data_IF_302731939936
#
_entry.id   IF_302731939936
#
_cell.length_a   1.000
_cell.length_b   1.000
_cell.length_c   1.000
_cell.angle_alpha   90.00
_cell.angle_beta   90.00
_cell.angle_gamma   90.00
#
_symmetry.space_group_name_H-M   'P 1'
#
loop_
_entity.id
_entity.type
_entity.pdbx_description
1 polymer ?
#
# COMPACT_ATOMS: atom_id res chain seq x y z
N UNK A 1 14.59 5.55 -35.96
CA UNK A 1 15.51 5.18 -35.33
C UNK A 1 15.39 5.26 -34.11
N UNK A 2 15.31 4.47 -33.35
CA UNK A 2 15.08 4.69 -31.68
C UNK A 2 16.70 4.70 -31.31
N UNK A 3 16.71 5.94 -30.57
CA UNK A 3 18.16 5.77 -29.27
C UNK A 3 17.74 5.82 -28.25
N UNK A 4 18.09 4.12 -27.84
CA UNK A 4 18.31 3.76 -26.27
C UNK A 4 19.45 4.70 -25.82
N UNK A 5 19.91 4.74 -24.83
CA UNK A 5 20.57 5.37 -23.44
C UNK A 5 21.35 4.05 -22.54
N UNK A 6 22.16 3.63 -22.59
CA UNK A 6 22.07 2.64 -21.60
C UNK A 6 23.68 3.23 -20.86
N UNK A 7 23.10 4.35 -19.53
CA UNK A 7 23.69 4.58 -18.42
C UNK A 7 24.29 3.64 -17.81
N UNK A 8 26.06 2.81 -17.93
CA UNK A 8 26.33 2.84 -16.68
C UNK A 8 27.45 3.92 -15.82
N UNK A 9 27.23 3.64 -14.62
CA UNK A 9 27.95 4.24 -13.46
C UNK A 9 29.02 2.85 -12.73
N UNK A 10 30.44 3.22 -12.78
CA UNK A 10 31.21 2.72 -12.19
C UNK A 10 32.26 3.38 -11.47
N UNK A 11 31.88 2.96 -10.10
CA UNK A 11 32.78 3.74 -9.08
C UNK A 11 33.81 2.96 -8.56
N UNK A 12 35.18 3.34 -8.58
CA UNK A 12 36.80 3.14 -8.13
C UNK A 12 37.05 3.21 -6.94
N UNK A 13 36.87 2.97 -6.06
CA UNK A 13 37.73 3.77 -4.51
C UNK A 13 39.00 3.02 -4.51
N UNK A 14 39.98 3.37 -4.48
CA UNK A 14 41.25 2.82 -4.43
C UNK A 14 41.81 3.15 -2.54
N UNK A 15 42.33 2.29 -1.64
CA UNK A 15 42.55 3.06 -0.95
C UNK A 15 43.76 3.63 -0.11
N UNK A 16 44.00 4.42 0.38
CA UNK A 16 45.22 5.04 0.87
C UNK A 16 45.23 5.68 2.36
N UNK A 17 45.97 5.84 3.25
CA UNK A 17 46.35 5.98 4.94
C UNK A 17 46.09 7.48 5.34
N UNK A 18 45.74 8.00 6.32
CA UNK A 18 45.64 9.26 6.91
C UNK A 18 46.40 10.43 7.47
N UNK A 19 45.68 11.77 7.75
CA UNK A 19 45.64 13.03 8.08
C UNK A 19 46.16 14.16 6.98
N UNK A 20 45.85 15.14 7.18
CA UNK A 20 45.03 16.07 7.20
C UNK A 20 44.90 17.21 6.35
N UNK A 21 44.33 16.82 5.35
CA UNK A 21 44.02 18.17 4.27
C UNK A 21 42.69 17.88 3.26
N UNK A 22 42.26 18.82 3.31
CA UNK A 22 40.74 19.44 2.13
C UNK A 22 40.76 18.33 0.97
N UNK A 23 39.82 17.88 1.43
CA UNK A 23 39.26 16.92 -0.02
C UNK A 23 38.43 17.88 -0.82
N UNK A 24 39.51 18.49 -2.31
CA UNK A 24 39.01 18.46 -3.20
C UNK A 24 37.88 17.27 -4.20
N UNK A 25 36.69 16.88 -4.36
CA UNK A 25 36.68 15.99 -5.24
C UNK A 25 36.35 16.24 -6.18
N UNK A 26 37.20 15.96 -7.65
CA UNK A 26 36.93 15.93 -8.47
C UNK A 26 35.90 15.68 -9.29
N UNK A 27 35.11 15.72 -9.50
CA UNK A 27 33.76 14.51 -10.73
C UNK A 27 34.66 15.07 -11.88
N UNK A 28 34.72 13.45 -12.86
CA UNK A 28 34.98 13.52 -13.93
C UNK A 28 34.15 12.75 -14.34
N UNK A 29 33.22 13.25 -15.77
CA UNK A 29 31.64 12.94 -16.50
C UNK A 29 32.54 12.54 -17.76
N UNK A 30 32.88 11.17 -18.12
CA UNK A 30 32.91 10.69 -19.81
C UNK A 30 31.71 10.22 -20.33
N UNK A 31 31.59 10.66 -21.72
CA UNK A 31 30.32 9.75 -22.77
C UNK A 31 31.14 9.68 -23.63
N UNK A 32 30.75 8.69 -24.36
CA UNK A 32 30.35 7.80 -25.32
C UNK A 32 29.38 7.84 -26.37
N UNK A 33 29.49 9.00 -27.38
CA UNK A 33 28.41 8.73 -28.20
C UNK A 33 28.76 8.12 -29.30
N UNK A 34 27.72 7.00 -29.70
CA UNK A 34 27.95 6.28 -31.46
C UNK A 34 27.32 7.43 -32.49
N UNK A 35 27.57 7.71 -33.50
CA UNK A 35 26.68 8.67 -34.55
C UNK A 35 27.53 8.07 -35.62
N UNK A 36 26.57 7.49 -37.06
CA UNK A 36 27.29 7.34 -38.25
C UNK A 36 28.53 6.28 -37.87
N UNK A 37 28.81 5.13 -37.14
CA UNK A 37 29.90 4.20 -37.46
C UNK A 37 30.91 4.72 -37.07
N UNK A 38 31.52 6.04 -36.63
CA UNK A 38 32.44 6.52 -35.53
C UNK A 38 32.11 6.54 -34.13
N UNK A 39 32.72 6.50 -33.46
CA UNK A 39 32.85 6.80 -31.86
C UNK A 39 33.86 8.19 -31.70
N UNK A 40 33.63 8.89 -31.15
CA UNK A 40 34.00 9.80 -30.25
C UNK A 40 33.43 9.60 -29.12
N UNK A 41 34.75 10.02 -28.31
CA UNK A 41 34.95 10.12 -26.59
C UNK A 41 35.18 12.06 -26.01
N UNK A 42 34.14 12.11 -25.51
CA UNK A 42 34.10 13.55 -24.03
C UNK A 42 34.20 13.51 -22.93
N UNK A 43 35.13 14.19 -22.48
CA UNK A 43 35.46 14.16 -20.87
C UNK A 43 35.06 15.67 -20.77
N UNK A 44 34.35 15.66 -19.64
CA UNK A 44 33.95 16.97 -19.24
C UNK A 44 34.78 17.07 -17.75
N UNK A 45 34.94 17.79 -17.31
CA UNK A 45 35.27 17.90 -16.07
C UNK A 45 35.01 19.07 -14.95
N UNK A 46 34.20 18.86 -14.20
CA UNK A 46 33.66 19.73 -13.32
C UNK A 46 34.53 19.59 -11.65
N UNK A 47 34.59 21.45 -11.30
CA UNK A 47 35.54 21.64 -9.75
C UNK A 47 34.09 22.60 -9.41
N UNK A 48 33.77 21.57 -8.48
CA UNK A 48 32.81 22.36 -6.95
C UNK A 48 33.74 22.93 -5.97
N UNK A 49 33.58 24.39 -5.87
CA UNK A 49 33.95 24.63 -4.52
C UNK A 49 32.87 25.32 -3.27
N UNK A 50 32.88 24.74 -2.47
CA UNK A 50 32.20 25.03 -1.13
C UNK A 50 32.78 25.10 -0.17
N UNK A 51 33.01 26.72 0.10
CA UNK A 51 34.09 27.66 1.14
C UNK A 51 32.33 27.58 2.52
N UNK A 52 32.79 27.53 3.62
CA UNK A 52 32.13 27.38 5.35
C UNK A 52 32.39 28.33 5.75
N UNK A 53 32.41 29.61 6.17
CA UNK A 53 32.61 30.32 7.36
C UNK A 53 32.71 30.39 8.70
N UNK A 54 33.50 30.09 9.55
CA UNK A 54 33.45 29.50 11.17
C UNK A 54 33.02 30.95 11.59
N UNK A 55 31.98 31.14 12.30
CA UNK A 55 32.16 31.68 13.50
C UNK A 55 32.08 31.76 14.57
N UNK A 56 32.57 32.36 16.06
CA UNK A 56 32.36 31.91 17.15
C UNK A 56 31.60 33.32 18.06
N UNK A 57 30.78 33.34 18.91
CA UNK A 57 30.70 34.09 20.00
C UNK A 57 29.94 35.38 20.05
N UNK A 58 29.31 35.77 20.34
CA UNK A 58 28.73 37.35 21.40
C UNK A 58 28.40 38.57 20.21
N UNK A 59 27.63 38.89 20.88
CA UNK A 59 27.12 40.90 20.45
C UNK A 59 26.16 41.46 20.03
N UNK A 60 24.96 41.39 20.21
CA UNK A 60 23.73 42.59 20.46
C UNK A 60 23.90 43.54 19.38
N UNK A 61 22.85 43.66 19.33
CA UNK A 61 22.10 45.06 18.61
C UNK A 61 22.16 45.52 16.46
N UNK A 62 21.26 46.09 16.30
CA UNK A 62 20.35 46.63 15.21
C UNK A 62 20.29 46.37 14.23
N UNK A 63 19.60 46.96 13.61
CA UNK A 63 18.88 46.68 11.83
C UNK A 63 18.89 48.14 11.19
N UNK A 64 19.29 48.65 9.90
CA UNK A 64 18.28 48.77 9.18
C UNK A 64 17.85 48.62 8.09
N UNK A 65 16.64 48.05 7.08
CA UNK A 65 16.46 48.34 6.01
C UNK A 65 16.89 49.34 4.76
N UNK A 66 16.55 48.42 3.61
CA UNK A 66 16.07 48.40 2.08
C UNK A 66 17.04 48.84 1.18
N UNK A 67 17.26 47.88 -0.34
CA UNK A 67 17.16 48.78 -1.16
C UNK A 67 16.48 47.88 -2.62
N UNK A 68 15.80 48.03 -3.48
CA UNK A 68 15.59 46.92 -4.69
C UNK A 68 16.08 47.79 -6.21
N UNK A 69 15.80 47.51 -7.45
CA UNK A 69 17.27 47.16 -8.27
C UNK A 69 17.45 47.72 -9.91
N UNK A 70 18.15 47.48 -10.65
CA UNK A 70 18.43 47.85 -11.92
C UNK A 70 19.53 46.50 -12.93
N UNK A 71 19.36 45.81 -13.63
CA UNK A 71 18.98 45.79 -15.44
C UNK A 71 20.69 45.94 -15.60
N UNK A 72 21.00 45.77 -16.72
CA UNK A 72 21.00 45.53 -18.42
C UNK A 72 21.70 44.76 -19.28
N UNK A 73 20.70 43.98 -20.24
CA UNK A 73 21.38 44.43 -21.55
C UNK A 73 22.10 43.55 -21.92
N UNK A 74 22.34 42.91 -23.29
CA UNK A 74 21.68 42.72 -24.52
C UNK A 74 21.96 41.35 -25.72
N UNK A 75 20.93 41.01 -26.58
CA UNK A 75 21.58 40.54 -28.17
C UNK A 75 21.33 38.90 -28.39
N UNK A 76 21.20 38.64 -29.69
CA UNK A 76 20.31 38.98 -30.75
C UNK A 76 20.25 37.91 -32.11
N UNK A 77 18.77 37.81 -32.30
CA UNK A 77 18.14 37.58 -33.71
C UNK A 77 19.36 36.20 -34.99
N UNK A 78 18.45 35.69 -36.04
CA UNK A 78 17.52 36.39 -36.96
C UNK A 78 16.07 35.77 -37.15
N UNK A 79 15.51 36.58 -38.02
CA UNK A 79 13.61 35.69 -38.50
C UNK A 79 13.64 35.07 -39.56
N UNK A 80 12.02 34.43 -39.28
CA UNK A 80 11.65 34.61 -40.67
C UNK A 80 9.61 33.99 -40.48
N UNK A 81 9.43 35.00 -41.55
CA UNK A 81 7.70 35.15 -41.46
C UNK A 81 6.60 34.24 -41.89
N UNK A 82 5.67 33.92 -41.32
CA UNK A 82 4.61 33.65 -42.08
C UNK A 82 3.32 34.45 -41.12
N UNK A 83 2.12 34.73 -41.73
CA UNK A 83 1.08 35.32 -41.40
C UNK A 83 -0.32 34.49 -41.86
N UNK A 84 -1.37 34.15 -41.01
CA UNK A 84 -2.77 34.47 -40.95
C UNK A 84 -3.49 34.21 -40.19
N UNK A 85 -4.91 34.76 -40.36
CA UNK A 85 -5.51 34.44 -38.47
C UNK A 85 -6.93 33.38 -38.98
N UNK A 86 -7.48 32.85 -37.52
CA UNK A 86 -8.47 32.07 -38.00
C UNK A 86 -9.25 32.78 -36.67
N UNK A 87 -10.99 32.81 -37.14
CA UNK A 87 -11.79 33.79 -36.31
C UNK A 87 -12.45 33.34 -35.07
N UNK A 88 -12.89 33.88 -33.95
CA UNK A 88 -13.95 33.54 -33.16
C UNK A 88 -15.14 33.71 -33.92
N UNK A 89 -15.79 32.82 -33.14
CA UNK A 89 -16.96 32.95 -34.02
C UNK A 89 -18.03 32.77 -32.48
N UNK A 90 -18.72 34.52 -32.22
CA UNK A 90 -19.73 34.35 -31.52
C UNK A 90 -21.20 33.93 -32.03
N UNK A 91 -21.94 32.83 -31.32
CA UNK A 91 -23.14 32.62 -31.49
C UNK A 91 -24.00 33.19 -30.47
N UNK A 92 -24.66 33.68 -30.44
CA UNK A 92 -25.81 34.12 -29.31
C UNK A 92 -27.07 34.29 -29.81
N UNK A 93 -27.90 33.23 -29.35
CA UNK A 93 -29.41 33.24 -29.34
C UNK A 93 -29.92 32.70 -28.26
N UNK A 94 -31.03 33.88 -27.91
CA UNK A 94 -32.13 33.87 -26.77
C UNK A 94 -33.03 33.24 -26.91
N UNK A 95 -34.01 32.11 -26.49
CA UNK A 95 -35.20 32.29 -26.56
C UNK A 95 -36.19 31.24 -25.31
N UNK A 96 -36.57 32.21 -24.22
CA UNK A 96 -37.99 32.28 -23.95
C UNK A 96 -38.33 30.77 -23.35
N UNK A 97 -38.74 31.00 -22.19
CA UNK A 97 -39.43 29.49 -21.28
C UNK A 97 -41.17 29.54 -22.18
N UNK A 98 -41.32 28.19 -21.90
CA UNK A 98 -42.94 27.90 -22.22
C UNK A 98 -43.05 26.28 -21.75
N UNK A 99 -43.92 25.77 -20.64
CA UNK A 99 -43.87 24.89 -20.24
C UNK A 99 -44.90 23.89 -21.28
N UNK A 100 -44.73 22.59 -21.53
CA UNK A 100 -45.91 21.88 -21.80
C UNK A 100 -46.78 21.60 -20.49
N UNK A 101 -47.44 21.71 -20.48
CA UNK A 101 -49.22 20.81 -19.92
C UNK A 101 -49.53 19.25 -20.26
N UNK A 102 -49.51 18.40 -19.87
CA UNK A 102 -50.14 17.68 -19.84
C UNK A 102 -51.83 17.52 -18.37
N UNK A 103 -52.88 17.25 -18.64
CA UNK A 103 -53.94 17.43 -18.01
C UNK A 103 -54.62 16.65 -17.79
N UNK A 104 -54.92 16.30 -16.33
CA UNK A 104 -56.06 15.52 -15.56
C UNK A 104 -56.85 16.84 -14.52
N UNK A 105 -57.81 16.59 -14.02
CA UNK A 105 -58.72 17.61 -13.85
C UNK A 105 -59.01 17.32 -12.10
N UNK A 106 -59.16 18.54 -11.13
CA UNK A 106 -59.73 18.22 -10.25
C UNK A 106 -60.95 19.11 -10.15
N UNK A 107 -61.56 18.98 -9.01
CA UNK A 107 -62.51 19.81 -7.84
C UNK A 107 -63.21 18.93 -7.40
N UNK A 108 -64.22 19.15 -6.34
CA UNK A 108 -63.65 20.28 -5.21
C UNK A 108 -64.26 19.30 -3.62
N UNK A 109 -64.28 20.55 -2.62
CA UNK A 109 -64.95 20.47 -1.19
C UNK A 109 -63.87 19.42 -0.06
N UNK A 110 -64.87 19.85 1.10
CA UNK A 110 -64.33 21.09 1.55
C UNK A 110 -63.80 20.95 3.58
N UNK A 111 -63.97 21.78 3.96
CA UNK A 111 -63.22 21.64 5.81
C UNK A 111 -64.20 21.79 6.51
N UNK A 112 -63.89 21.85 7.90
CA UNK A 112 -64.45 21.56 9.11
C UNK A 112 -64.55 20.46 9.57
N UNK A 113 -64.53 19.69 10.90
CA UNK A 113 -64.12 20.51 12.02
C UNK A 113 -63.60 19.96 13.54
N UNK A 114 -63.05 20.64 14.13
CA UNK A 114 -63.14 19.83 15.92
C UNK A 114 -62.87 19.02 16.42
N UNK A 115 -61.71 19.04 17.47
CA UNK A 115 -61.38 18.36 18.87
C UNK A 115 -60.98 17.14 19.10
N UNK A 116 -60.00 16.93 20.46
CA UNK A 116 -59.39 16.03 20.66
C UNK A 116 -60.25 14.87 21.64
N UNK A 117 -60.05 13.95 21.48
CA UNK A 117 -59.50 12.87 23.05
C UNK A 117 -59.21 11.54 23.11
N UNK A 118 -57.88 11.10 23.29
CA UNK A 118 -58.46 9.38 24.26
C UNK A 118 -58.73 8.39 23.64
N UNK A 119 -57.29 7.39 23.29
CA UNK A 119 -57.37 6.26 23.87
C UNK A 119 -57.68 4.90 23.63
N UNK A 120 -56.50 4.04 22.33
CA UNK A 120 -56.24 2.63 22.60
C UNK A 120 -57.48 1.97 22.28
N UNK A 121 -56.56 0.83 21.73
CA UNK A 121 -57.45 -0.80 21.48
C UNK A 121 -57.94 -1.03 20.20
N UNK A 122 -57.47 -1.93 18.98
CA UNK A 122 -56.38 -2.98 19.13
C UNK A 122 -57.02 -3.74 18.73
N UNK A 123 -56.35 -4.40 17.52
CA UNK A 123 -56.72 -5.42 16.00
C UNK A 123 -55.08 -5.78 16.18
N UNK A 124 -55.04 -7.14 15.99
CA UNK A 124 -54.30 -8.39 15.78
C UNK A 124 -54.22 -8.81 14.33
N UNK A 125 -53.27 -8.33 13.39
CA UNK A 125 -53.44 -9.10 11.67
C UNK A 125 -52.05 -9.96 11.81
N UNK A 126 -52.45 -11.71 11.65
CA UNK A 126 -51.41 -12.34 11.36
C UNK A 126 -51.60 -12.49 9.32
N UNK A 127 -50.12 -12.63 9.44
CA UNK A 127 -49.07 -13.06 8.45
C UNK A 127 -48.70 -14.01 8.14
N UNK A 128 -49.44 -15.09 7.28
CA UNK A 128 -48.92 -16.64 7.58
C UNK A 128 -47.32 -16.78 7.34
N UNK A 129 -46.38 -17.19 7.46
CA UNK A 129 -44.92 -17.36 7.17
C UNK A 129 -44.96 -18.07 5.95
N UNK A 130 -44.54 -18.13 4.79
CA UNK A 130 -43.93 -19.23 3.70
C UNK A 130 -42.90 -19.25 4.37
N UNK A 131 -41.98 -19.87 4.58
CA UNK A 131 -40.58 -20.62 4.51
C UNK A 131 -40.06 -21.13 3.33
N UNK A 132 -39.15 -20.25 2.65
CA UNK A 132 -38.31 -20.58 1.78
C UNK A 132 -37.07 -20.35 2.55
N UNK A 133 -36.38 -21.42 2.08
CA UNK A 133 -35.06 -21.53 2.25
C UNK A 133 -33.95 -20.97 1.57
N UNK A 134 -33.27 -20.06 1.14
CA UNK A 134 -31.90 -19.50 0.50
C UNK A 134 -31.79 -18.42 1.18
N UNK A 135 -29.84 -18.67 1.36
CA UNK A 135 -29.32 -18.73 2.05
C UNK A 135 -29.61 -16.41 2.04
N UNK A 136 -29.17 -16.16 3.48
CA UNK A 136 -29.32 -14.58 3.77
C UNK A 136 -28.42 -13.47 2.91
N UNK A 137 -29.33 -13.04 1.61
CA UNK A 137 -28.75 -12.42 0.30
C UNK A 137 -29.11 -11.14 1.41
N UNK A 138 -27.90 -10.19 1.66
CA UNK A 138 -27.54 -9.16 2.26
C UNK A 138 -28.10 -7.85 2.44
N UNK A 139 -28.68 -7.44 3.27
CA UNK A 139 -29.67 -6.18 3.24
C UNK A 139 -29.52 -5.45 2.99
N UNK A 140 -30.33 -4.75 1.65
CA UNK A 140 -29.46 -3.81 1.02
C UNK A 140 -30.35 -2.14 1.92
N UNK A 141 -28.96 -1.80 2.58
CA UNK A 141 -29.82 -0.64 3.71
C UNK A 141 -28.63 -0.23 4.51
N UNK A 142 -27.39 -1.18 4.96
CA UNK A 142 -26.29 -0.47 5.24
C UNK A 142 -25.12 -0.17 4.40
N UNK A 143 -24.66 0.51 3.59
CA UNK A 143 -23.70 1.45 2.71
C UNK A 143 -22.50 0.87 3.30
N UNK A 144 -21.96 -0.03 2.75
CA UNK A 144 -20.38 -0.94 3.12
C UNK A 144 -19.51 0.77 2.18
N UNK A 145 -19.13 1.04 4.00
CA UNK A 145 -18.16 1.88 3.83
C UNK A 145 -17.12 2.20 4.70
N UNK A 146 -15.78 1.74 3.83
CA UNK A 146 -14.46 1.70 4.64
C UNK A 146 -14.09 2.94 4.49
N UNK A 147 -13.28 3.76 5.59
CA UNK A 147 -12.94 4.96 5.92
C UNK A 147 -11.74 5.12 5.86
N UNK A 148 -10.80 4.22 6.47
CA UNK A 148 -9.52 4.01 6.67
C UNK A 148 -8.97 2.43 6.77
N UNK A 149 -7.78 2.29 6.20
CA UNK A 149 -7.08 1.21 6.25
C UNK A 149 -5.89 0.83 7.28
N UNK A 150 -6.23 0.86 8.33
CA UNK A 150 -5.05 0.89 9.45
C UNK A 150 -4.36 -0.20 10.23
N UNK A 151 -5.23 -1.38 10.71
CA UNK A 151 -4.92 -2.27 11.12
C UNK A 151 -5.92 -3.60 10.74
N UNK A 152 -5.40 -5.06 11.11
CA UNK A 152 -5.95 -5.90 10.53
C UNK A 152 -6.85 -6.26 11.11
N UNK A 153 -7.65 -5.55 12.80
CA UNK A 153 -8.34 -6.25 13.58
C UNK A 153 -9.69 -5.09 13.39
N UNK A 154 -9.36 -4.38 12.44
CA UNK A 154 -10.48 -3.48 12.45
C UNK A 154 -11.77 -4.12 11.20
N UNK A 155 -11.26 -5.27 10.67
CA UNK A 155 -11.96 -6.72 9.72
C UNK A 155 -12.85 -7.44 9.81
N UNK A 156 -14.09 -7.35 10.32
CA UNK A 156 -14.72 -8.62 10.52
C UNK A 156 -15.11 -9.49 8.96
N UNK A 157 -15.87 -10.33 8.98
CA UNK A 157 -16.01 -11.70 7.82
C UNK A 157 -16.75 -10.68 7.25
N UNK A 158 -17.73 -10.37 7.86
CA UNK A 158 -17.96 -9.62 6.20
C UNK A 158 -17.77 -8.24 5.38
N UNK A 159 -16.80 -7.38 6.08
CA UNK A 159 -15.89 -6.59 5.60
C UNK A 159 -14.93 -7.54 4.69
N UNK A 160 -14.10 -8.28 5.10
CA UNK A 160 -13.65 -9.36 4.37
C UNK A 160 -14.00 -9.91 3.47
N UNK A 161 -15.04 -10.45 3.23
CA UNK A 161 -16.35 -11.21 1.91
C UNK A 161 -16.51 -9.99 1.34
N UNK A 162 -16.62 -8.79 2.02
CA UNK A 162 -16.81 -7.61 0.85
C UNK A 162 -15.86 -7.18 -0.12
N UNK A 163 -14.59 -7.14 0.97
CA UNK A 163 -13.21 -6.53 -0.08
C UNK A 163 -12.65 -7.99 -1.42
N UNK A 164 -13.12 -9.41 -1.11
CA UNK A 164 -12.74 -10.20 -1.54
C UNK A 164 -13.23 -10.84 -2.87
N UNK A 165 -14.80 -9.98 -2.93
CA UNK A 165 -15.65 -9.71 -3.82
C UNK A 165 -15.23 -8.98 -4.99
N UNK A 166 -15.13 -7.75 -4.52
CA UNK A 166 -14.37 -6.67 -5.67
C UNK A 166 -13.03 -7.15 -6.11
N UNK A 167 -12.41 -7.97 -5.26
CA UNK A 167 -11.02 -7.94 -5.70
C UNK A 167 -11.15 -9.41 -6.40
N UNK A 168 -11.84 -9.93 -6.67
CA UNK A 168 -12.51 -11.03 -7.88
C UNK A 168 -13.24 -10.28 -9.02
N UNK A 169 -13.67 -9.09 -8.78
CA UNK A 169 -14.01 -7.79 -10.03
C UNK A 169 -11.96 -7.54 -10.53
N UNK A 170 -11.69 -6.89 -9.70
CA UNK A 170 -10.52 -6.62 -10.12
C UNK A 170 -9.46 -7.59 -10.94
N UNK A 171 -9.47 -8.97 -10.71
CA UNK A 171 -8.94 -9.50 -11.40
C UNK A 171 -9.19 -9.78 -12.86
N UNK A 172 -10.10 -9.08 -13.40
CA UNK A 172 -10.51 -9.15 -14.78
C UNK A 172 -9.44 -7.72 -15.40
N UNK A 173 -9.27 -6.43 -14.77
CA UNK A 173 -8.13 -5.76 -14.99
C UNK A 173 -6.81 -6.16 -15.19
N UNK A 174 -6.65 -7.14 -15.79
CA UNK A 174 -5.35 -7.53 -16.57
C UNK A 174 -4.61 -7.02 -17.26
N UNK A 175 -3.04 -7.15 -17.68
CA UNK A 175 -2.15 -6.04 -18.61
C UNK A 175 -3.04 -6.39 -19.93
N UNK A 176 -3.61 -7.13 -19.85
CA UNK A 176 -4.30 -7.12 -21.89
C UNK A 176 -5.70 -6.98 -21.66
N UNK A 177 -6.46 -6.16 -20.98
CA UNK A 177 -7.50 -5.87 -20.50
C UNK A 177 -7.48 -4.14 -21.39
N UNK A 178 -8.69 -3.67 -21.81
CA UNK A 178 -8.70 -2.43 -22.11
C UNK A 178 -8.37 -1.77 -21.47
N UNK A 179 -7.98 -2.13 -20.13
CA UNK A 179 -7.77 -0.78 -19.15
C UNK A 179 -9.23 -0.82 -17.97
N UNK A 180 -9.10 -0.15 -16.84
CA UNK A 180 -9.98 0.00 -16.15
C UNK A 180 -9.92 1.84 -16.26
N UNK A 181 -11.00 2.53 -16.10
CA UNK A 181 -11.01 4.01 -15.65
C UNK A 181 -11.89 4.19 -14.71
N UNK A 182 -12.21 3.03 -13.69
CA UNK A 182 -12.88 3.27 -12.84
C UNK A 182 -12.41 4.82 -11.80
N UNK A 183 -11.32 4.83 -11.41
CA UNK A 183 -10.69 5.84 -10.69
C UNK A 183 -9.90 6.89 -11.93
N UNK A 184 -10.36 7.34 -12.73
CA UNK A 184 -10.24 8.41 -13.61
C UNK A 184 -10.37 10.00 -12.92
N UNK A 185 -9.25 10.48 -12.56
CA UNK A 185 -9.49 11.71 -12.34
C UNK A 185 -9.00 11.74 -10.62
N UNK A 186 -8.66 10.84 -10.26
CA UNK A 186 -8.19 10.51 -8.35
C UNK A 186 -7.08 10.72 -8.93
N UNK A 187 -6.08 11.26 -7.48
CA UNK A 187 -4.61 10.89 -6.98
C UNK A 187 -4.41 10.44 -5.76
N UNK A 188 -3.59 9.14 -6.28
CA UNK A 188 -3.36 8.78 -4.77
C UNK A 188 -1.71 9.71 -4.60
N UNK A 189 -1.63 9.86 -3.02
CA UNK A 189 -0.19 10.28 -2.76
C UNK A 189 0.14 8.90 -2.03
N UNK A 190 1.33 8.51 -2.80
CA UNK A 190 2.45 7.60 -2.01
C UNK A 190 3.53 8.13 -0.94
N UNK A 191 3.21 8.32 0.51
CA UNK A 191 4.44 8.66 1.69
C UNK A 191 5.06 7.42 1.90
N UNK A 192 6.37 6.72 1.59
CA UNK A 192 7.27 6.09 1.87
C UNK A 192 8.49 6.59 2.54
N UNK A 193 8.64 6.29 3.95
CA UNK A 193 9.56 6.96 5.04
C UNK A 193 10.45 5.72 5.36
N UNK A 194 9.98 4.33 4.93
CA UNK A 194 10.69 3.00 4.65
C UNK A 194 10.53 2.83 3.38
N UNK A 195 12.02 2.13 3.33
CA UNK A 195 12.23 1.61 1.79
C UNK A 195 11.09 0.53 1.42
N UNK A 196 10.41 0.58 0.34
CA UNK A 196 9.45 -0.81 0.12
C UNK A 196 9.12 -0.51 -1.35
N UNK A 197 10.31 -1.47 -2.07
CA UNK A 197 9.71 -1.55 -3.92
C UNK A 197 8.46 -2.28 -4.43
N UNK A 198 8.06 -3.37 -3.37
CA UNK A 198 7.01 -4.31 -3.54
C UNK A 198 5.67 -3.67 -3.38
N UNK A 199 5.79 -2.81 -2.03
CA UNK A 199 4.38 -2.56 -1.70
C UNK A 199 4.31 -1.19 -2.08
N UNK A 200 5.39 -0.11 -2.76
CA UNK A 200 4.79 0.67 -3.15
C UNK A 200 4.49 0.83 -4.84
N UNK A 201 5.69 -0.07 -5.56
CA UNK A 201 5.09 -0.67 -6.92
C UNK A 201 3.52 -1.07 -7.05
N UNK A 202 3.54 -1.97 -6.06
CA UNK A 202 2.06 -2.78 -6.42
C UNK A 202 1.07 -1.50 -6.11
N UNK A 203 0.90 -0.84 -4.77
CA UNK A 203 -0.27 0.27 -4.95
C UNK A 203 -0.41 0.87 -6.40
N UNK A 204 0.81 2.05 -6.72
CA UNK A 204 0.89 2.35 -7.75
C UNK A 204 0.51 1.80 -9.27
N UNK A 205 0.90 1.03 -9.09
CA UNK A 205 0.17 -0.23 -10.06
C UNK A 205 -1.38 -0.14 -10.15
N UNK A 206 -1.73 -1.13 -9.48
CA UNK A 206 -3.55 -0.20 -8.67
C UNK A 206 -4.28 0.81 -9.40
N UNK A 207 -3.66 1.80 -8.95
CA UNK A 207 -4.40 3.21 -9.05
C UNK A 207 -4.01 3.39 -10.66
N UNK A 208 -2.93 3.42 -11.41
CA UNK A 208 -2.98 3.02 -12.78
C UNK A 208 -3.47 1.93 -13.23
N UNK A 209 -3.68 1.14 -13.32
CA UNK A 209 -4.32 -0.28 -13.97
C UNK A 209 -5.97 0.04 -13.72
N UNK A 210 -6.41 1.22 -12.71
CA UNK A 210 -8.03 2.04 -12.71
C UNK A 210 -8.04 3.16 -13.44
N UNK A 211 -6.95 3.75 -13.94
CA UNK A 211 -7.29 4.75 -14.30
C UNK A 211 -6.79 6.35 -13.64
N UNK A 212 -6.34 6.31 -12.14
CA UNK A 212 -5.80 7.03 -11.71
C UNK A 212 -4.47 7.53 -11.63
N UNK A 213 -3.93 8.60 -10.97
CA UNK A 213 -3.06 9.04 -10.80
C UNK A 213 -1.98 8.97 -9.83
N UNK A 214 -0.58 9.54 -9.68
CA UNK A 214 0.12 8.54 -8.65
C UNK A 214 0.75 9.84 -8.29
N UNK A 215 1.10 10.82 -6.74
CA UNK A 215 1.84 11.57 -6.63
C UNK A 215 2.72 10.56 -5.23
N UNK A 216 4.07 10.97 -6.46
CA UNK A 216 4.97 9.75 -5.28
C UNK A 216 5.82 10.42 -5.17
N UNK A 217 6.63 10.43 -3.59
CA UNK A 217 7.40 10.98 -3.03
C UNK A 217 9.00 9.48 -2.53
N UNK A 218 9.74 9.48 -3.05
CA UNK A 218 10.73 8.52 -2.46
C UNK A 218 11.34 8.70 -1.89
N UNK A 219 11.23 8.07 -0.39
CA UNK A 219 12.24 8.37 0.86
C UNK A 219 11.92 9.68 1.26
N UNK A 220 10.60 10.10 1.63
CA UNK A 220 10.33 11.23 2.27
C UNK A 220 10.79 11.89 3.17
N UNK A 221 11.71 10.71 4.10
CA UNK A 221 12.48 11.10 5.12
C UNK A 221 13.54 12.00 4.29
N UNK A 222 14.03 11.48 3.90
CA UNK A 222 15.24 12.72 3.03
C UNK A 222 15.01 13.71 2.11
N UNK A 223 14.15 13.35 1.10
CA UNK A 223 13.37 13.90 0.06
C UNK A 223 12.33 15.18 0.37
N UNK A 224 11.85 15.09 0.88
CA UNK A 224 10.79 16.03 2.02
C UNK A 224 11.11 16.66 3.23
N UNK A 225 10.01 17.76 3.21
CA UNK A 225 10.10 19.01 4.22
C UNK A 225 10.42 17.72 5.61
N UNK A 226 10.10 16.82 5.80
CA UNK A 226 10.28 15.64 6.92
C UNK A 226 12.06 16.49 7.25
N UNK A 227 12.74 15.70 6.10
CA UNK A 227 14.44 15.90 6.24
C UNK A 227 14.81 17.66 6.93
N UNK A 228 14.01 18.36 6.90
CA UNK A 228 13.82 19.55 7.41
C UNK A 228 13.39 19.93 9.41
N UNK A 229 12.41 19.19 8.91
CA UNK A 229 11.91 18.55 10.59
C UNK A 229 10.38 19.50 10.57
N UNK A 230 9.39 19.24 9.99
CA UNK A 230 8.38 19.06 9.45
C UNK A 230 7.74 17.99 10.53
N UNK A 231 6.63 18.13 10.79
CA UNK A 231 5.61 16.95 11.82
C UNK A 231 5.39 15.89 10.34
N UNK A 232 4.62 15.01 11.11
CA UNK A 232 3.93 14.28 9.96
C UNK A 232 2.43 14.46 10.35
N UNK A 233 1.99 15.16 11.22
CA UNK A 233 0.66 15.47 10.69
C UNK A 233 1.03 17.10 9.94
N UNK A 234 1.91 17.69 9.95
CA UNK A 234 1.74 18.64 8.57
C UNK A 234 2.21 18.20 7.67
N UNK A 235 2.73 17.24 7.34
CA UNK A 235 3.06 16.55 6.55
C UNK A 235 1.61 15.91 5.41
N UNK A 236 0.66 15.39 6.62
CA UNK A 236 -0.41 14.83 6.03
C UNK A 236 -1.38 15.95 5.59
N UNK A 237 -1.39 16.96 6.36
CA UNK A 237 -2.42 18.37 6.48
C UNK A 237 -1.83 18.35 4.86
N UNK A 238 -0.31 18.74 4.76
CA UNK A 238 -0.04 19.54 3.20
C UNK A 238 -0.42 18.74 1.98
N UNK A 239 -0.30 17.05 2.30
CA UNK A 239 -0.70 16.36 0.88
C UNK A 239 -1.85 15.89 0.84
N UNK A 240 -2.75 15.95 1.67
CA UNK A 240 -4.32 15.84 1.20
C UNK A 240 -4.92 17.23 0.78
N UNK A 241 -4.50 18.03 0.59
CA UNK A 241 -4.73 19.31 -0.48
C UNK A 241 -4.38 19.06 -2.01
N UNK A 242 -3.82 17.77 -2.19
CA UNK A 242 -3.07 17.70 -3.49
C UNK A 242 -3.59 16.05 -3.81
N UNK A 243 -4.21 15.85 -2.78
CA UNK A 243 -4.71 14.04 -3.10
C UNK A 243 -6.11 13.25 -2.48
N UNK A 244 -6.36 12.67 -3.45
CA UNK A 244 -7.98 12.57 -2.61
C UNK A 244 -7.78 10.49 -1.90
N UNK A 245 -6.36 10.33 -1.49
CA UNK A 245 -6.05 9.19 -0.75
C UNK A 245 -4.97 8.95 -0.58
N UNK A 246 -4.07 8.91 0.53
CA UNK A 246 -2.51 8.60 1.14
C UNK A 246 -2.02 7.01 1.61
N UNK A 247 -1.58 6.76 0.56
CA UNK A 247 -0.77 5.46 1.01
C UNK A 247 0.03 5.93 1.81
N UNK A 248 0.52 5.45 2.72
CA UNK A 248 2.00 5.62 4.34
C UNK A 248 2.38 4.12 4.25
N UNK A 249 3.92 4.43 4.57
CA UNK A 249 4.81 3.14 5.48
C UNK A 249 5.34 4.29 6.07
N UNK A 250 5.59 3.97 7.33
CA UNK A 250 6.67 4.18 8.43
C UNK A 250 7.48 3.87 9.27
N UNK A 251 8.73 4.12 10.06
CA UNK A 251 9.43 3.72 10.39
C UNK A 251 8.50 3.07 12.10
N UNK A 252 8.13 4.53 12.45
CA UNK A 252 6.95 4.23 13.80
C UNK A 252 5.76 3.45 13.81
N UNK A 253 5.68 2.83 14.73
CA UNK A 253 4.27 1.94 15.10
C UNK A 253 3.11 3.19 15.38
N UNK A 254 1.85 3.07 14.84
CA UNK A 254 1.02 3.87 15.30
C UNK A 254 0.66 5.21 14.61
N UNK A 255 2.02 5.36 13.69
CA UNK A 255 1.95 6.63 12.86
C UNK A 255 0.85 6.59 11.32
N UNK A 256 0.52 5.41 11.41
CA UNK A 256 -0.71 5.70 9.99
C UNK A 256 -1.50 5.87 11.10
N UNK A 257 -2.18 5.53 12.33
CA UNK A 257 -3.46 6.08 13.05
C UNK A 257 -2.88 7.38 13.35
N UNK A 258 -1.40 7.82 13.70
CA UNK A 258 -1.85 9.59 13.73
C UNK A 258 -2.38 10.44 12.48
N UNK A 259 -2.04 9.53 11.24
CA UNK A 259 -2.02 10.46 9.99
C UNK A 259 -3.56 10.24 10.17
N UNK A 260 -4.16 9.25 9.95
CA UNK A 260 -5.93 9.18 9.62
C UNK A 260 -6.31 9.73 10.63
N UNK A 261 -6.24 9.70 11.54
CA UNK A 261 -6.80 11.04 12.71
C UNK A 261 -6.88 11.97 12.89
N UNK A 262 -5.87 12.73 11.80
CA UNK A 262 -5.37 13.95 10.85
C UNK A 262 -5.95 14.24 9.61
N UNK A 263 -5.69 13.13 9.21
CA UNK A 263 -6.65 13.66 7.85
C UNK A 263 -8.06 13.57 7.30
N UNK A 264 -8.58 14.35 6.42
CA UNK A 264 -10.08 14.40 5.98
C UNK A 264 -10.36 13.87 5.01
N UNK A 265 -9.08 12.75 4.47
CA UNK A 265 -8.98 11.99 3.33
C UNK A 265 -8.73 10.49 3.49
N UNK A 266 -9.04 9.36 3.18
CA UNK A 266 -8.83 8.13 3.51
C UNK A 266 -7.25 7.92 3.30
N UNK A 267 -6.64 7.07 4.58
CA UNK A 267 -5.61 6.95 4.88
C UNK A 267 -5.33 5.34 4.50
N UNK A 268 -4.55 4.69 3.91
CA UNK A 268 -4.11 3.18 4.16
C UNK A 268 -2.47 3.03 4.33
N UNK A 269 -2.22 2.42 5.61
CA UNK A 269 -1.26 1.91 5.89
C UNK A 269 -0.61 0.58 5.30
N UNK A 270 0.89 1.02 5.01
CA UNK A 270 1.96 -0.26 3.93
C UNK A 270 2.65 -0.33 4.74
N UNK A 271 2.65 0.13 5.82
CA UNK A 271 3.23 -0.65 7.34
C UNK A 271 4.20 0.07 8.03
N UNK A 272 3.52 0.11 9.07
CA UNK A 272 4.31 1.10 10.42
C UNK A 272 5.19 0.39 11.45
N UNK A 273 6.27 0.50 11.44
CA UNK A 273 7.44 -0.08 12.66
C UNK A 273 7.41 -1.65 12.50
N UNK A 274 6.98 -2.10 13.73
CA UNK A 274 6.97 -3.57 13.92
C UNK A 274 5.65 -3.73 14.35
N UNK A 275 4.36 -2.85 13.87
CA UNK A 275 2.89 -3.32 14.35
C UNK A 275 2.32 -4.13 13.43
N UNK A 276 1.58 -2.94 12.08
CA UNK A 276 0.60 -3.62 11.49
C UNK A 276 1.13 -3.68 9.79
N UNK A 277 0.44 -4.28 9.11
CA UNK A 277 0.48 -4.31 8.02
C UNK A 277 -1.02 -4.91 7.18
N UNK A 278 -2.00 -4.13 7.60
CA UNK A 278 -3.20 -4.97 7.10
C UNK A 278 -3.73 -4.95 5.84
N UNK A 279 -3.22 -4.47 4.35
CA UNK A 279 -2.93 -4.58 3.06
C UNK A 279 -2.04 -6.25 2.87
N UNK A 280 -1.37 -6.12 3.55
CA UNK A 280 -0.44 -7.55 3.05
C UNK A 280 -1.58 -8.73 3.88
N UNK A 281 -1.70 -8.41 5.53
CA UNK A 281 -2.59 -9.51 6.17
C UNK A 281 -3.98 -10.04 5.24
N UNK A 282 -4.91 -8.88 4.37
CA UNK A 282 -5.70 -8.85 3.43
C UNK A 282 -5.59 -9.90 2.58
N UNK A 283 -4.17 -9.83 1.39
CA UNK A 283 -3.85 -10.36 0.52
C UNK A 283 -3.75 -12.04 1.07
N UNK A 284 -2.57 -12.31 2.04
CA UNK A 284 -2.18 -13.31 2.36
C UNK A 284 -3.54 -14.16 2.82
N UNK A 285 -4.86 -13.49 3.55
CA UNK A 285 -6.06 -14.19 3.69
C UNK A 285 -6.72 -14.65 2.33
N UNK A 286 -6.85 -13.62 1.39
CA UNK A 286 -7.63 -13.55 0.15
C UNK A 286 -6.43 -14.53 -0.76
N UNK A 287 -5.44 -15.07 -0.66
CA UNK A 287 -4.51 -16.07 -1.62
C UNK A 287 -5.02 -17.44 -0.96
N UNK A 288 -5.55 -17.37 0.76
CA UNK A 288 -5.20 -18.89 1.00
C UNK A 288 -6.84 -19.25 0.42
N UNK A 289 -8.04 -18.23 0.56
CA UNK A 289 -9.10 -18.47 -0.34
C UNK A 289 -9.00 -19.09 -1.89
N UNK A 290 -8.30 -18.16 -2.26
CA UNK A 290 -8.20 -18.71 -4.03
C UNK A 290 -7.08 -19.70 -4.09
N UNK A 291 -6.25 -19.89 -2.67
CA UNK A 291 -5.31 -21.62 -3.04
C UNK A 291 -6.27 -22.76 -2.37
N UNK A 292 -6.64 -22.69 -1.58
CA UNK A 292 -7.71 -23.80 -1.17
C UNK A 292 -9.30 -24.13 -0.81
N UNK A 293 -9.60 -23.11 -1.26
CA UNK A 293 -11.29 -22.78 -1.60
C UNK A 293 -12.08 -22.69 -0.35
N UNK A 294 -11.12 -22.63 0.88
CA UNK A 294 -11.88 -22.21 2.12
C UNK A 294 -11.38 -21.27 3.02
N UNK A 295 -11.78 -20.66 3.90
CA UNK A 295 -10.73 -20.09 4.90
C UNK A 295 -11.20 -20.84 6.72
N UNK A 296 -12.93 -21.12 6.47
CA UNK A 296 -12.78 -22.02 7.58
C UNK A 296 -12.75 -23.70 8.07
N UNK A 297 -11.94 -23.91 9.35
CA UNK A 297 -11.94 -25.44 9.11
C UNK A 297 -9.96 -25.85 8.37
N UNK A 298 -9.35 -24.62 8.48
CA UNK A 298 -7.92 -24.34 7.93
C UNK A 298 -6.85 -24.90 9.24
N UNK A 299 -5.61 -25.47 9.02
CA UNK A 299 -4.25 -25.33 9.46
C UNK A 299 -3.36 -24.84 8.92
N UNK A 300 -2.97 -23.72 9.51
CA UNK A 300 -1.61 -22.88 9.02
C UNK A 300 -0.69 -22.63 9.66
N UNK A 301 0.46 -23.06 9.05
CA UNK A 301 1.70 -22.97 9.95
C UNK A 301 2.74 -21.59 9.67
N UNK A 302 3.00 -20.97 10.62
CA UNK A 302 3.46 -19.55 10.60
C UNK A 302 5.12 -19.87 10.52
N UNK A 303 5.85 -19.79 9.90
CA UNK A 303 7.18 -20.18 9.80
C UNK A 303 8.57 -18.93 9.75
N UNK A 304 9.66 -18.49 10.86
CA UNK A 304 11.01 -17.78 10.58
C UNK A 304 10.74 -17.10 11.87
N UNK A 305 11.16 -15.54 11.13
CA UNK A 305 10.95 -14.55 11.99
C UNK A 305 9.31 -14.14 12.68
N UNK A 306 8.45 -14.53 14.19
CA UNK A 306 7.53 -14.08 14.29
C UNK A 306 7.65 -13.36 15.19
N UNK A 307 8.47 -13.18 16.05
CA UNK A 307 8.65 -11.73 16.86
C UNK A 307 8.64 -10.45 16.42
N UNK A 308 9.68 -10.56 14.72
CA UNK A 308 9.47 -9.04 14.53
C UNK A 308 8.99 -8.76 12.98
N UNK A 309 8.17 -10.60 12.51
CA UNK A 309 6.96 -10.53 11.40
C UNK A 309 6.24 -9.55 11.33
N UNK A 310 6.12 -8.55 11.01
CA UNK A 310 4.39 -7.45 11.30
C UNK A 310 3.52 -8.09 10.51
N UNK A 311 3.83 -8.95 9.41
CA UNK A 311 3.03 -9.56 8.66
C UNK A 311 2.09 -10.77 9.08
N UNK A 312 3.12 -11.31 9.48
CA UNK A 312 2.37 -12.89 9.91
C UNK A 312 2.03 -12.55 11.23
N UNK A 313 2.40 -11.31 12.32
CA UNK A 313 1.23 -10.62 13.28
C UNK A 313 0.06 -10.20 12.76
N UNK A 314 0.00 -9.75 11.64
CA UNK A 314 -1.58 -8.84 11.07
C UNK A 314 -2.27 -10.27 10.28
N UNK A 315 -1.48 -11.13 10.01
CA UNK A 315 -2.16 -12.70 9.53
C UNK A 315 -3.25 -12.92 10.65
N UNK A 316 -2.60 -13.21 11.83
CA UNK A 316 -3.15 -13.96 12.82
C UNK A 316 -3.90 -13.40 13.37
N UNK A 317 -4.18 -11.88 13.38
CA UNK A 317 -5.22 -11.49 13.48
C UNK A 317 -6.14 -11.74 12.82
N UNK A 318 -6.15 -11.74 11.33
CA UNK A 318 -7.77 -11.75 10.08
C UNK A 318 -7.69 -13.56 10.39
N UNK A 319 -6.69 -14.55 10.56
CA UNK A 319 -7.41 -15.87 10.72
C UNK A 319 -8.46 -15.81 11.84
N UNK A 320 -7.92 -15.21 13.16
CA UNK A 320 -8.57 -15.89 14.04
C UNK A 320 -9.91 -15.08 14.12
N UNK A 321 -10.30 -14.67 12.66
CA UNK A 321 -12.00 -14.22 12.49
C UNK A 321 -12.79 -15.33 11.72
N UNK A 322 -11.62 -16.25 11.48
CA UNK A 322 -12.67 -17.43 11.13
C UNK A 322 -12.79 -18.90 11.81
N UNK A 323 -13.45 -19.64 11.91
CA UNK A 323 -13.52 -20.79 12.92
C UNK A 323 -12.78 -21.85 12.15
N UNK A 324 -12.78 -22.85 13.79
CA UNK A 324 -12.18 -23.66 13.26
C UNK A 324 -10.31 -24.16 12.75
N UNK A 325 -9.96 -22.94 13.07
CA UNK A 325 -8.75 -22.86 12.48
C UNK A 325 -7.72 -22.87 13.86
N UNK A 326 -6.70 -23.84 13.19
CA UNK A 326 -5.50 -23.92 14.14
C UNK A 326 -4.11 -23.58 13.74
N UNK A 327 -3.55 -22.84 14.80
CA UNK A 327 -1.94 -22.18 14.07
C UNK A 327 -1.19 -22.89 14.87
N UNK A 328 -0.07 -23.39 13.82
CA UNK A 328 1.27 -23.60 14.26
C UNK A 328 2.19 -22.41 14.19
N UNK A 329 3.09 -22.36 15.57
CA UNK A 329 4.26 -21.06 15.88
C UNK A 329 5.78 -22.13 15.32
N UNK A 330 6.28 -21.70 14.17
CA UNK A 330 8.09 -22.53 14.33
C UNK A 330 8.65 -21.47 13.92
N UNK A 331 9.28 -21.48 15.09
CA UNK A 331 10.51 -20.34 15.49
C UNK A 331 11.66 -20.67 15.63
N UNK A 332 13.08 -19.95 15.28
CA UNK A 332 14.11 -20.09 16.65
C UNK A 332 13.55 -19.18 17.70
N UNK A 333 14.69 -19.89 18.85
CA UNK A 333 13.96 -19.48 20.43
C UNK A 333 14.43 -17.85 20.48
N UNK A 334 15.19 -17.17 19.64
CA UNK A 334 15.28 -15.82 19.75
C UNK A 334 14.40 -14.87 18.72
N UNK A 335 13.54 -15.71 18.28
CA UNK A 335 12.42 -14.71 17.14
C UNK A 335 11.26 -15.67 17.67
N UNK A 336 11.09 -16.14 18.39
CA UNK A 336 9.44 -16.34 18.80
C UNK A 336 8.41 -15.62 18.58
N UNK A 337 7.51 -16.17 18.52
CA UNK A 337 5.55 -15.26 18.65
C UNK A 337 5.63 -15.00 19.88
N UNK A 338 5.44 -13.45 20.05
CA UNK A 338 5.32 -12.93 21.34
C UNK A 338 4.10 -12.88 22.34
N UNK A 339 3.70 -12.96 23.33
CA UNK A 339 2.55 -13.68 24.27
C UNK A 339 1.54 -12.25 23.80
N UNK A 340 1.58 -11.10 23.02
CA UNK A 340 0.48 -10.51 22.67
C UNK A 340 -0.33 -11.08 21.68
N UNK A 341 0.45 -11.99 20.43
CA UNK A 341 -0.54 -13.00 19.82
C UNK A 341 -1.14 -14.06 20.62
N UNK A 342 -0.35 -14.38 21.31
CA UNK A 342 -1.01 -16.15 22.14
C UNK A 342 -1.93 -15.45 22.88
N UNK A 343 -2.11 -14.62 23.29
CA UNK A 343 -3.29 -13.75 24.35
C UNK A 343 -4.39 -13.29 24.21
N UNK A 344 -3.97 -12.89 22.37
CA UNK A 344 -5.19 -12.68 21.82
C UNK A 344 -5.68 -13.54 20.90
N UNK A 345 -4.97 -15.04 20.33
CA UNK A 345 -5.55 -15.83 20.05
C UNK A 345 -6.15 -17.00 21.46
N UNK A 346 -5.63 -16.84 22.30
CA UNK A 346 -6.25 -17.88 23.56
C UNK A 346 -7.71 -16.65 23.88
N UNK A 347 -7.85 -15.63 23.77
CA UNK A 347 -9.06 -14.52 24.08
C UNK A 347 -10.68 -15.02 22.58
N UNK A 348 -9.98 -15.65 21.56
CA UNK A 348 -10.84 -15.89 20.48
C UNK A 348 -10.98 -17.06 20.45
N UNK A 349 -10.10 -18.13 21.43
CA UNK A 349 -10.42 -19.71 21.12
C UNK A 349 -9.82 -20.30 20.27
N UNK A 350 -8.67 -20.21 19.82
CA UNK A 350 -8.38 -20.18 18.29
C UNK A 350 -7.19 -21.20 18.90
N UNK A 351 -7.05 -22.29 18.39
CA UNK A 351 -6.36 -22.89 18.80
C UNK A 351 -5.06 -22.93 18.27
N UNK A 352 -3.64 -23.00 19.52
CA UNK A 352 -2.50 -22.62 18.69
C UNK A 352 -1.60 -23.55 19.14
N UNK A 353 -0.21 -23.59 18.51
CA UNK A 353 1.05 -24.92 19.05
C UNK A 353 2.47 -24.13 18.33
N UNK A 354 3.65 -24.04 19.41
CA UNK A 354 4.32 -23.89 18.84
C UNK A 354 5.16 -25.15 18.98
N UNK A 355 5.68 -25.48 18.12
CA UNK A 355 6.72 -26.80 17.54
C UNK A 355 8.32 -26.35 17.29
N UNK A 356 9.37 -27.14 17.33
CA UNK A 356 10.44 -27.19 16.61
C UNK A 356 10.46 -27.87 15.68
N UNK A 357 9.98 -28.64 14.84
CA UNK A 357 10.35 -29.69 13.67
C UNK A 357 8.70 -28.80 12.49
N UNK A 358 9.85 -28.24 12.06
CA UNK A 358 9.04 -28.31 10.31
C UNK A 358 8.38 -28.64 9.76
N UNK A 359 8.93 -30.49 9.85
CA UNK A 359 8.73 -31.66 8.60
C UNK A 359 7.17 -32.01 9.61
N UNK A 360 7.29 -32.06 10.90
CA UNK A 360 5.97 -32.58 11.80
C UNK A 360 5.06 -31.98 11.13
N UNK A 361 4.79 -30.70 11.55
CA UNK A 361 4.21 -29.58 11.28
C UNK A 361 3.78 -29.08 10.01
N UNK A 362 4.16 -29.12 8.63
CA UNK A 362 4.12 -29.11 7.30
C UNK A 362 3.25 -30.05 6.89
N UNK A 363 2.99 -31.73 7.72
CA UNK A 363 2.73 -32.51 7.36
C UNK A 363 1.24 -32.65 7.51
N UNK A 364 0.78 -31.52 8.75
CA UNK A 364 -0.28 -31.35 9.57
C UNK A 364 -1.35 -30.10 8.66
N UNK A 365 -0.61 -29.39 8.09
CA UNK A 365 -1.01 -28.05 7.45
C UNK A 365 -1.28 -28.12 5.94
N UNK A 366 -2.53 -26.74 6.07
CA UNK A 366 -2.92 -26.67 4.47
C UNK A 366 -2.21 -25.29 3.73
N UNK A 367 -1.29 -24.80 4.64
CA UNK A 367 -0.67 -23.76 4.53
C UNK A 367 0.93 -23.74 5.06
N UNK A 368 1.59 -23.63 4.72
CA UNK A 368 3.38 -22.81 5.53
C UNK A 368 3.29 -21.52 4.96
N UNK A 369 3.23 -20.50 5.49
CA UNK A 369 3.56 -19.46 5.44
C UNK A 369 5.05 -19.04 6.40
N UNK A 370 6.34 -19.14 5.21
CA UNK A 370 7.83 -19.11 5.76
C UNK A 370 7.63 -17.50 5.91
N UNK A 371 8.61 -16.60 6.67
CA UNK A 371 9.18 -15.43 6.31
C UNK A 371 10.75 -15.69 6.74
N UNK A 372 11.33 -14.72 6.13
CA UNK A 372 12.62 -14.32 6.92
C UNK A 372 13.08 -14.35 7.35
N UNK A 373 14.41 -14.02 8.46
CA UNK A 373 14.76 -14.29 9.27
C UNK A 373 15.01 -12.24 9.34
N UNK A 374 14.73 -11.33 9.75
CA UNK A 374 15.40 -10.12 9.40
C UNK A 374 16.73 -9.74 10.24
N UNK A 375 17.56 -9.85 9.87
CA UNK A 375 18.91 -9.31 9.96
C UNK A 375 19.39 -8.07 10.73
N UNK A 376 18.24 -7.03 9.77
CA UNK A 376 18.49 -5.20 10.50
C UNK A 376 17.72 -5.09 12.11
N UNK A 377 17.32 -6.54 12.22
CA UNK A 377 16.07 -6.63 14.13
C UNK A 377 17.82 -6.94 15.04
N UNK A 378 18.71 -7.37 14.58
CA UNK A 378 19.26 -8.24 15.49
C UNK A 378 20.30 -6.87 15.80
N UNK A 379 21.11 -6.30 15.20
CA UNK A 379 21.62 -5.35 15.59
C UNK A 379 23.17 -5.72 15.65
N UNK A 380 23.97 -5.63 16.95
CA UNK A 380 25.60 -6.60 17.24
C UNK A 380 25.35 -7.84 17.18
N UNK A 381 24.19 -8.49 17.53
CA UNK A 381 23.99 -9.40 17.71
C UNK A 381 24.29 -10.31 16.49
N UNK A 382 24.98 -10.28 16.19
CA UNK A 382 25.08 -11.52 14.49
C UNK A 382 25.03 -12.56 14.65
N UNK A 383 25.80 -13.31 15.66
CA UNK A 383 25.81 -13.97 15.90
C UNK A 383 24.50 -15.06 16.32
N UNK A 384 23.20 -14.36 16.77
CA UNK A 384 21.75 -15.07 17.15
C UNK A 384 21.33 -15.12 15.85
N UNK A 385 21.52 -13.94 14.62
CA UNK A 385 21.11 -13.88 13.36
C UNK A 385 21.50 -15.16 12.77
N UNK A 386 22.78 -15.24 12.61
CA UNK A 386 23.47 -16.35 11.76
C UNK A 386 23.07 -18.04 11.92
N UNK A 387 22.58 -18.26 13.68
CA UNK A 387 21.80 -19.18 14.37
C UNK A 387 20.20 -19.58 14.33
N UNK A 388 20.01 -18.36 13.81
CA UNK A 388 18.19 -18.78 13.68
C UNK A 388 17.90 -18.46 12.22
N UNK A 389 18.91 -17.71 11.23
CA UNK A 389 18.98 -18.57 9.81
C UNK A 389 19.22 -19.60 9.35
N UNK A 390 18.26 -20.02 8.72
CA UNK A 390 18.84 -21.03 7.95
C UNK A 390 18.07 -22.48 8.89
N UNK A 391 17.93 -22.83 9.93
CA UNK A 391 17.38 -22.89 10.88
C UNK A 391 15.95 -23.95 10.53
N UNK A 392 15.27 -23.55 10.01
CA UNK A 392 14.21 -23.75 8.92
C UNK A 392 14.31 -23.17 7.60
N UNK A 393 13.98 -24.44 6.56
CA UNK A 393 14.34 -23.57 5.17
C UNK A 393 13.31 -25.04 4.38
N UNK A 394 12.18 -23.88 3.86
CA UNK A 394 11.41 -25.19 2.73
C UNK A 394 12.24 -25.16 1.32
N UNK A 395 12.73 -26.82 1.69
CA UNK A 395 12.63 -27.35 0.01
C UNK A 395 11.85 -28.96 -0.39
N UNK A 396 12.30 -29.15 -0.65
CA UNK A 396 11.86 -30.62 -1.59
C UNK A 396 11.34 -31.57 -0.66
N UNK A 397 12.33 -31.45 0.75
CA UNK A 397 12.12 -32.60 2.10
C UNK A 397 10.20 -31.70 2.28
N UNK A 398 10.50 -30.93 2.84
CA UNK A 398 9.40 -30.29 3.49
C UNK A 398 7.94 -30.50 2.41
N UNK A 399 8.43 -30.27 1.45
CA UNK A 399 7.48 -29.95 -0.03
C UNK A 399 6.99 -32.37 0.26
N UNK A 400 7.97 -32.96 0.33
CA UNK A 400 7.37 -34.28 0.10
C UNK A 400 6.77 -34.99 1.34
N UNK A 401 6.47 -33.91 2.34
CA UNK A 401 5.88 -34.43 3.50
C UNK A 401 4.27 -33.98 3.59
N UNK A 402 4.26 -32.47 3.07
CA UNK A 402 3.03 -31.56 2.62
C UNK A 402 1.86 -32.20 2.05
N UNK A 403 0.70 -31.89 2.29
CA UNK A 403 -0.65 -32.55 1.56
C UNK A 403 -0.39 -31.92 0.34
N UNK A 404 -1.14 -32.90 -0.65
CA UNK A 404 -1.21 -32.26 -1.66
C UNK A 404 -1.54 -31.15 -2.21
N UNK A 405 -2.90 -30.90 -1.18
CA UNK A 405 -3.70 -29.88 -1.44
C UNK A 405 -2.97 -28.43 -0.81
N UNK A 406 -1.84 -28.42 -0.10
CA UNK A 406 -1.44 -28.01 0.91
C UNK A 406 -0.74 -26.69 0.06
N UNK A 407 -0.40 -25.52 0.64
CA UNK A 407 0.14 -24.01 0.03
C UNK A 407 1.33 -24.02 0.43
N UNK A 408 2.45 -23.19 -0.17
CA UNK A 408 3.68 -22.69 0.87
C UNK A 408 3.34 -21.11 -0.21
N UNK A 409 3.35 -20.45 1.04
CA UNK A 409 3.38 -18.53 0.96
C UNK A 409 4.68 -18.11 1.37
N UNK A 410 4.99 -16.86 1.05
CA UNK A 410 6.08 -16.04 1.64
C UNK A 410 5.69 -14.49 1.46
N UNK A 411 6.21 -13.20 1.95
CA UNK A 411 5.26 -11.89 1.77
C UNK A 411 6.58 -11.70 0.75
N UNK A 412 7.93 -11.95 0.69
CA UNK A 412 8.73 -11.32 0.06
C UNK A 412 9.40 -10.47 0.49
N UNK A 413 10.62 -10.56 0.29
CA UNK A 413 11.93 -11.10 -0.41
C UNK A 413 11.90 -12.80 0.35
N UNK A 414 12.27 -13.31 -0.22
CA UNK A 414 12.93 -15.02 0.23
C UNK A 414 14.69 -14.68 0.19
N UNK A 415 15.26 -15.07 1.09
CA UNK A 415 16.93 -15.10 0.88
C UNK A 415 16.95 -16.68 0.73
N UNK A 416 17.44 -17.34 2.04
CA UNK A 416 17.63 -19.03 1.63
C UNK A 416 16.56 -19.91 2.32
N UNK A 417 15.33 -19.26 2.96
CA UNK A 417 14.38 -20.10 3.93
C UNK A 417 13.49 -20.71 2.80
N UNK A 418 13.99 -20.49 1.64
CA UNK A 418 13.08 -21.19 0.63
C UNK A 418 13.85 -21.54 -0.49
N UNK A 419 14.22 -22.49 -1.52
CA UNK A 419 14.83 -23.30 -1.99
C UNK A 419 14.59 -23.19 -3.31
N UNK A 420 15.03 -22.35 -4.17
CA UNK A 420 14.95 -22.35 -5.75
C UNK A 420 14.42 -23.43 -6.77
N UNK A 421 14.51 -24.92 -6.17
CA UNK A 421 13.83 -25.46 -6.50
C UNK A 421 12.49 -25.62 -6.00
N UNK A 422 11.84 -25.39 -5.32
CA UNK A 422 10.60 -25.13 -4.73
C UNK A 422 9.63 -24.47 -6.01
N UNK A 423 10.02 -23.60 -6.47
CA UNK A 423 9.37 -23.12 -7.61
C UNK A 423 8.65 -23.67 -8.71
N UNK A 424 9.39 -24.65 -9.25
CA UNK A 424 8.57 -25.71 -9.86
C UNK A 424 7.10 -26.16 -9.12
N UNK A 425 7.11 -26.41 -8.18
CA UNK A 425 6.30 -27.01 -7.73
C UNK A 425 4.82 -26.25 -7.69
N UNK A 426 3.93 -27.04 -7.80
CA UNK A 426 2.67 -26.06 -8.11
C UNK A 426 1.81 -25.41 -6.53
N UNK A 427 2.13 -25.85 -5.57
CA UNK A 427 1.96 -25.40 -4.59
C UNK A 427 2.80 -24.39 -3.79
N UNK A 428 3.96 -23.96 -4.85
CA UNK A 428 4.64 -22.75 -4.24
C UNK A 428 3.47 -21.40 -4.77
N UNK A 429 3.09 -21.02 -4.31
CA UNK A 429 1.66 -19.93 -3.94
C UNK A 429 2.90 -18.18 -4.25
N UNK A 430 3.40 -17.83 -3.49
CA UNK A 430 3.97 -17.15 -3.09
C UNK A 430 4.56 -16.34 -4.20
N UNK A 431 4.53 -16.11 -5.26
CA UNK A 431 4.38 -15.24 -6.33
C UNK A 431 3.09 -14.88 -7.01
N UNK A 432 1.78 -16.09 -6.88
CA UNK A 432 0.46 -15.97 -7.31
C UNK A 432 -0.37 -15.18 -5.77
N UNK A 433 0.81 -14.90 -4.96
CA UNK A 433 0.34 -14.24 -4.01
C UNK A 433 0.64 -12.41 -4.20
N UNK A 434 1.82 -12.38 -4.26
CA UNK A 434 2.29 -11.11 -5.30
C UNK A 434 1.31 -10.41 -6.17
N UNK A 435 0.87 -11.62 -7.05
CA UNK A 435 -0.10 -11.34 -7.76
C UNK A 435 -1.20 -10.58 -7.42
N UNK A 436 -1.93 -11.77 -6.36
CA UNK A 436 -3.17 -11.17 -5.69
C UNK A 436 -2.92 -9.96 -4.61
N UNK A 437 -1.89 -9.32 -4.20
CA UNK A 437 -1.27 -8.17 -3.97
C UNK A 437 -1.40 -6.83 -4.47
N UNK A 438 -1.71 -6.96 -5.69
CA UNK A 438 -2.54 -6.15 -6.83
C UNK A 438 -3.99 -5.79 -7.05
N UNK A 439 -5.12 -7.24 -6.52
CA UNK A 439 -6.17 -6.77 -6.83
C UNK A 439 -7.15 -6.76 -5.46
N UNK A 440 -6.14 -6.75 -4.47
CA UNK A 440 -6.72 -6.71 -3.04
C UNK A 440 -6.44 -4.58 -3.22
N UNK A 441 -5.39 -4.43 -3.55
CA UNK A 441 -5.42 -2.72 -3.58
C UNK A 441 -6.03 -2.22 -4.63
N UNK A 442 -6.34 -2.50 -5.44
CA UNK A 442 -7.16 -2.58 -6.56
C UNK A 442 -8.68 -2.24 -6.01
N UNK A 443 -9.25 -3.24 -5.05
CA UNK A 443 -10.09 -3.22 -4.47
C UNK A 443 -10.45 -2.65 -3.49
N UNK A 444 -9.18 -1.58 -2.43
CA UNK A 444 -9.37 -1.00 -1.44
C UNK A 444 -9.41 0.26 -2.18
N UNK A 445 -8.27 0.70 -3.12
CA UNK A 445 -8.38 1.77 -3.80
C UNK A 445 -10.59 2.18 -4.25
N UNK A 446 -10.65 1.32 -4.85
CA UNK A 446 -12.00 1.30 -5.35
C UNK A 446 -13.05 1.58 -4.00
N UNK A 447 -12.95 0.44 -3.05
CA UNK A 447 -13.95 0.58 -1.80
C UNK A 447 -14.03 1.74 -1.43
N UNK A 448 -12.46 2.78 -0.97
CA UNK A 448 -12.30 4.12 -0.34
C UNK A 448 -12.81 5.10 -0.97
N UNK A 449 -12.35 5.40 -2.35
CA UNK A 449 -13.07 5.97 -2.99
C UNK A 449 -13.95 6.62 -3.96
N UNK A 450 -14.96 5.02 -3.80
CA UNK A 450 -16.24 5.22 -5.03
C UNK A 450 -17.48 4.48 -3.37
N UNK A 451 -16.77 3.94 -2.90
CA UNK A 451 -17.76 2.53 -1.91
C UNK A 451 -17.80 1.35 -2.97
N UNK A 452 -18.69 0.86 -2.48
CA UNK A 452 -19.64 -0.54 -2.87
C UNK A 452 -19.83 -0.50 -4.75
#
# INVERSE_FOLDING_TARGET
LSLSLSLSLSLSLSPSPPLPAEISSKTVLRFQIFLRGKYEVFTIEMAASASIPFYTSNGVLDAPKVSKPHKIFMSHYPELLSKKPVNCARVSSSADFTPLRSSCPVKPLQLEGNRETQQKFGVLCHAVGLKNGRADSFSVGKKFQLDDVIEAQQFDRDTLSAIFEVAREMEKVEKNSPGSQILKGYLMATLFYEPSTRTRLSFESAMKRLGGEVLTTENAREFSSAAKGETLEDSIRTVEGYSDIIVMRHFESGAARRAAATAEIPIINAGDGPGQHPTQALLDVYTIEREIGKLDGITVALVGDLANGRTVRSLAYLLAKYKDVKIYFVAPDVVKMKDDIKDYLNSRHVPWEESADLMEVASKCDVVYQTRIQKERFGERIDLYEEARGKYIVGRNVLSVMQNHAVVMHPLPRLDEITVDVDGDPRAAYFRQAKNGLYIRMALLKLLLLGW
#
